data_IF_788834002386
#
_entry.id   IF_788834002386
#
_cell.length_a   1.000
_cell.length_b   1.000
_cell.length_c   1.000
_cell.angle_alpha   90.00
_cell.angle_beta   90.00
_cell.angle_gamma   90.00
#
_symmetry.space_group_name_H-M   'P 1'
#
loop_
_entity.id
_entity.type
_entity.pdbx_description
1 polymer ?
#
# COMPACT_ATOMS: atom_id res chain seq x y z
N UNK A 1 -73.16 119.75 3.81
CA UNK A 1 -74.22 120.59 3.19
C UNK A 1 -75.64 120.75 3.42
N UNK A 2 -75.82 121.26 4.49
CA UNK A 2 -76.01 122.52 4.95
C UNK A 2 -76.42 123.46 3.49
N UNK A 3 -78.13 123.37 3.66
CA UNK A 3 -78.98 124.84 3.59
C UNK A 3 -80.12 124.76 4.42
N UNK A 4 -80.03 125.46 5.30
CA UNK A 4 -80.99 126.13 6.20
C UNK A 4 -82.05 127.20 5.26
N UNK A 5 -83.29 126.87 4.93
CA UNK A 5 -84.22 127.87 4.23
C UNK A 5 -85.35 128.13 5.24
N UNK A 6 -85.09 128.91 6.32
CA UNK A 6 -86.14 129.23 6.67
C UNK A 6 -87.19 129.98 6.32
N UNK A 7 -88.22 128.98 6.08
CA UNK A 7 -89.75 128.97 5.68
C UNK A 7 -90.25 129.45 7.09
N UNK A 8 -90.30 130.64 7.47
CA UNK A 8 -91.78 130.70 8.74
C UNK A 8 -92.87 130.66 7.32
N UNK A 9 -93.43 129.37 7.85
CA UNK A 9 -94.81 128.89 8.26
C UNK A 9 -95.39 129.48 8.91
N UNK A 10 -96.28 130.18 8.94
CA UNK A 10 -97.18 130.42 10.07
C UNK A 10 -98.36 129.56 10.04
N UNK A 11 -98.88 129.55 11.39
CA UNK A 11 -99.28 128.86 12.67
C UNK A 11 -100.91 128.75 11.83
N UNK A 12 -100.92 127.61 11.06
CA UNK A 12 -102.14 127.19 10.41
C UNK A 12 -103.35 126.82 10.98
N UNK A 13 -104.16 128.04 11.57
CA UNK A 13 -105.52 128.07 11.76
C UNK A 13 -106.19 128.76 11.57
N UNK A 14 -106.52 128.71 10.29
CA UNK A 14 -107.77 128.86 9.64
C UNK A 14 -108.71 128.27 9.72
N UNK A 15 -109.78 128.73 10.75
CA UNK A 15 -110.91 127.75 11.01
C UNK A 15 -112.36 128.21 10.26
N UNK A 16 -112.63 127.53 9.10
CA UNK A 16 -113.87 127.23 8.51
C UNK A 16 -113.91 126.01 7.83
N UNK A 17 -114.54 125.26 9.00
CA UNK A 17 -115.29 124.59 8.60
C UNK A 17 -115.79 123.26 9.91
N UNK A 18 -115.73 124.21 11.08
CA UNK A 18 -116.36 123.72 12.57
C UNK A 18 -117.60 123.18 12.51
N UNK A 19 -118.41 122.03 12.48
CA UNK A 19 -119.70 121.42 13.01
C UNK A 19 -119.37 120.29 13.60
N UNK A 20 -118.87 120.05 15.29
CA UNK A 20 -119.60 119.10 16.03
C UNK A 20 -118.02 118.23 16.35
N UNK A 21 -117.20 118.81 16.80
CA UNK A 21 -115.99 117.92 17.37
C UNK A 21 -115.65 118.20 19.01
N UNK A 22 -115.42 116.98 19.72
CA UNK A 22 -115.18 117.29 20.96
C UNK A 22 -113.64 117.47 21.47
N UNK A 23 -113.42 118.23 22.58
CA UNK A 23 -112.24 118.82 23.12
C UNK A 23 -110.85 117.78 22.62
N UNK A 24 -111.05 116.56 23.25
CA UNK A 24 -109.84 115.37 22.93
C UNK A 24 -110.20 115.00 21.51
N UNK A 25 -110.98 115.11 21.03
CA UNK A 25 -110.81 115.07 19.13
C UNK A 25 -110.05 115.76 18.61
N UNK A 26 -110.23 117.05 19.18
CA UNK A 26 -109.54 118.28 18.05
C UNK A 26 -107.96 118.25 18.75
N UNK A 27 -107.73 117.99 19.84
CA UNK A 27 -106.20 118.05 20.88
C UNK A 27 -105.63 116.67 19.69
N UNK A 28 -106.45 115.82 19.72
CA UNK A 28 -105.92 114.72 18.79
C UNK A 28 -105.52 115.33 17.38
N UNK A 29 -106.96 115.80 16.54
CA UNK A 29 -106.42 115.88 15.85
C UNK A 29 -105.38 116.96 14.56
N UNK A 30 -105.11 117.98 15.96
CA UNK A 30 -104.25 119.00 16.08
C UNK A 30 -102.55 118.14 16.05
N UNK A 31 -102.43 117.21 17.21
CA UNK A 31 -101.46 116.16 17.03
C UNK A 31 -101.14 115.51 15.84
N UNK A 32 -102.29 114.92 14.75
CA UNK A 32 -101.97 113.91 13.55
C UNK A 32 -101.45 115.45 12.91
N UNK A 33 -101.72 116.23 12.94
CA UNK A 33 -101.98 117.20 11.81
C UNK A 33 -100.20 117.61 12.04
N UNK A 34 -99.92 118.00 13.57
CA UNK A 34 -98.03 118.23 13.53
C UNK A 34 -97.26 117.21 13.32
N UNK A 35 -97.79 116.04 13.56
CA UNK A 35 -96.76 114.75 12.72
C UNK A 35 -97.25 114.79 11.39
N UNK A 36 -98.07 115.12 10.78
CA UNK A 36 -98.29 115.35 9.18
C UNK A 36 -97.38 115.98 8.80
N UNK A 37 -97.47 117.29 9.36
CA UNK A 37 -96.56 118.45 9.21
C UNK A 37 -94.95 118.08 9.24
N UNK A 38 -94.75 117.59 10.42
CA UNK A 38 -93.25 117.07 10.54
C UNK A 38 -92.87 115.83 9.87
N UNK A 39 -93.78 115.14 8.99
CA UNK A 39 -93.27 113.70 8.15
C UNK A 39 -93.48 114.82 6.98
N UNK A 40 -94.06 115.58 6.42
CA UNK A 40 -94.22 116.40 5.26
C UNK A 40 -92.74 117.13 5.13
N UNK A 41 -92.18 117.99 5.92
CA UNK A 41 -91.49 118.35 5.65
C UNK A 41 -90.07 117.74 6.01
N UNK A 42 -89.78 117.14 6.50
CA UNK A 42 -88.56 116.17 6.13
C UNK A 42 -88.54 115.03 4.89
N UNK A 43 -89.82 115.32 4.29
CA UNK A 43 -90.04 114.21 2.94
C UNK A 43 -90.29 112.85 3.00
N UNK A 44 -90.54 112.44 4.17
CA UNK A 44 -91.16 111.20 4.30
C UNK A 44 -92.29 111.35 4.29
N UNK A 45 -92.67 110.28 4.23
CA UNK A 45 -94.00 109.29 3.61
C UNK A 45 -95.28 109.59 4.82
N UNK A 46 -96.44 110.96 4.76
CA UNK A 46 -97.56 110.69 5.55
C UNK A 46 -98.13 109.16 5.08
N UNK A 47 -98.35 108.46 5.74
CA UNK A 47 -98.79 107.22 5.68
C UNK A 47 -99.48 107.16 7.28
N UNK A 48 -100.56 106.65 7.02
CA UNK A 48 -100.67 105.89 8.55
C UNK A 48 -100.00 105.46 9.55
N UNK A 49 -99.01 104.22 8.89
CA UNK A 49 -97.99 103.50 9.64
C UNK A 49 -97.42 104.07 9.86
N UNK A 50 -96.87 105.27 9.17
CA UNK A 50 -95.94 106.07 9.97
C UNK A 50 -96.04 106.45 11.07
N UNK A 51 -97.51 108.00 10.52
CA UNK A 51 -97.75 108.72 11.90
C UNK A 51 -98.87 107.60 13.16
N UNK A 52 -98.89 106.54 12.94
CA UNK A 52 -99.09 105.45 14.13
C UNK A 52 -97.73 105.39 14.61
N UNK A 53 -96.60 105.00 13.94
CA UNK A 53 -95.29 104.54 14.69
C UNK A 53 -94.85 105.66 15.56
N UNK A 54 -95.50 107.02 15.57
CA UNK A 54 -94.81 108.19 16.26
C UNK A 54 -96.16 108.69 17.48
N UNK A 55 -97.52 107.82 17.39
CA UNK A 55 -98.27 107.84 18.80
C UNK A 55 -99.00 106.55 18.57
N UNK A 56 -98.16 106.00 20.10
CA UNK A 56 -98.46 104.59 20.72
C UNK A 56 -99.84 104.39 21.48
N UNK A 57 -99.94 106.17 21.95
CA UNK A 57 -101.11 106.17 22.87
C UNK A 57 -102.45 105.83 22.12
N UNK A 58 -102.49 106.01 20.39
CA UNK A 58 -103.98 105.84 20.20
C UNK A 58 -103.98 104.75 19.09
N UNK A 59 -104.80 104.04 19.48
CA UNK A 59 -105.29 102.62 18.66
C UNK A 59 -105.85 102.29 17.87
N UNK A 60 -107.04 103.57 17.88
CA UNK A 60 -107.93 103.53 16.52
C UNK A 60 -107.18 103.85 15.60
N UNK A 61 -106.79 103.04 14.41
CA UNK A 61 -106.14 103.20 13.06
C UNK A 61 -107.25 103.77 12.35
N UNK A 62 -108.48 103.70 11.87
CA UNK A 62 -109.51 104.05 11.29
C UNK A 62 -109.82 105.50 11.58
N UNK A 63 -109.84 106.17 12.90
CA UNK A 63 -109.69 107.40 13.29
C UNK A 63 -108.67 108.32 12.99
N UNK A 64 -107.29 107.96 13.02
CA UNK A 64 -106.39 108.06 12.82
C UNK A 64 -105.96 108.18 10.68
N UNK A 65 -106.91 107.67 10.42
CA UNK A 65 -107.15 107.37 8.65
C UNK A 65 -107.95 108.80 8.31
N UNK A 66 -109.01 109.06 9.08
CA UNK A 66 -109.59 110.22 8.47
C UNK A 66 -109.15 111.16 9.17
N UNK A 67 -108.17 111.11 10.20
CA UNK A 67 -107.64 112.89 10.73
C UNK A 67 -106.39 112.82 9.86
N UNK A 68 -105.57 111.72 9.01
CA UNK A 68 -104.28 111.62 8.20
C UNK A 68 -105.19 111.86 6.80
N UNK A 69 -106.30 111.41 6.22
CA UNK A 69 -106.95 111.58 4.85
C UNK A 69 -107.39 113.23 4.64
N UNK A 70 -108.18 113.71 5.80
CA UNK A 70 -108.31 115.09 5.76
C UNK A 70 -107.28 115.77 5.72
N UNK A 71 -105.95 115.84 6.48
CA UNK A 71 -104.55 116.24 6.28
C UNK A 71 -104.29 116.16 4.88
N UNK A 72 -104.35 114.98 4.23
CA UNK A 72 -103.83 114.99 2.59
C UNK A 72 -104.83 115.54 1.70
N UNK A 73 -105.89 115.58 2.43
CA UNK A 73 -106.91 116.71 1.42
C UNK A 73 -106.73 117.89 1.58
N UNK A 74 -106.04 118.97 2.84
CA UNK A 74 -106.27 119.99 3.20
C UNK A 74 -104.34 120.19 2.38
N UNK A 75 -103.72 119.21 2.41
CA UNK A 75 -102.13 119.67 1.60
C UNK A 75 -102.85 119.79 0.57
N UNK A 76 -102.92 118.82 -0.44
CA UNK A 76 -103.23 118.66 -1.83
C UNK A 76 -104.03 119.43 -1.64
N UNK A 77 -104.82 120.17 -1.64
CA UNK A 77 -106.01 121.78 -1.79
C UNK A 77 -105.23 122.90 -1.62
N UNK A 78 -104.48 122.79 -0.19
CA UNK A 78 -103.21 124.48 -0.46
C UNK A 78 -102.35 124.19 -1.46
N UNK A 79 -101.70 122.55 -1.91
CA UNK A 79 -100.85 122.89 -3.13
C UNK A 79 -101.80 123.44 -4.30
N UNK A 80 -102.62 122.97 -5.13
CA UNK A 80 -103.27 123.17 -5.66
C UNK A 80 -103.75 124.38 -5.86
N UNK A 81 -103.84 125.45 -4.43
CA UNK A 81 -104.24 126.66 -4.44
C UNK A 81 -103.00 127.63 -4.56
N UNK A 82 -101.72 127.10 -3.89
CA UNK A 82 -100.36 127.31 -4.49
C UNK A 82 -99.94 127.47 -5.86
N UNK A 83 -100.11 126.61 -6.62
CA UNK A 83 -99.73 126.58 -7.68
C UNK A 83 -101.08 127.35 -8.93
N UNK A 84 -102.55 127.68 -8.53
CA UNK A 84 -103.72 128.52 -9.08
C UNK A 84 -102.62 130.08 -9.00
N UNK A 85 -102.31 130.18 -7.37
CA UNK A 85 -102.23 131.99 -7.42
C UNK A 85 -101.01 132.39 -8.34
N UNK A 86 -100.47 131.33 -8.51
CA UNK A 86 -99.06 131.31 -9.90
C UNK A 86 -99.30 131.04 -10.88
N UNK A 87 -100.56 130.80 -10.78
CA UNK A 87 -101.45 131.08 -12.30
C UNK A 87 -101.15 130.05 -13.39
N UNK A 88 -100.68 128.57 -12.71
CA UNK A 88 -100.84 127.66 -13.16
C UNK A 88 -102.03 126.80 -13.69
N UNK A 89 -102.49 126.39 -14.61
CA UNK A 89 -103.96 125.45 -14.65
C UNK A 89 -103.66 124.44 -13.94
N UNK A 90 -105.32 124.12 -14.17
CA UNK A 90 -105.33 122.87 -12.98
C UNK A 90 -105.19 121.97 -13.23
N UNK A 91 -105.32 121.75 -14.65
CA UNK A 91 -104.89 120.67 -15.72
C UNK A 91 -103.23 120.10 -15.40
N UNK A 92 -102.65 121.09 -15.49
CA UNK A 92 -100.56 121.42 -15.53
C UNK A 92 -100.51 121.04 -13.81
N UNK A 93 -101.42 121.40 -12.87
CA UNK A 93 -100.75 120.78 -11.18
C UNK A 93 -101.33 119.60 -11.03
N UNK A 94 -102.25 118.94 -11.59
CA UNK A 94 -102.82 117.54 -11.71
C UNK A 94 -101.98 116.50 -12.34
N UNK A 95 -101.06 117.09 -13.71
CA UNK A 95 -100.69 116.30 -14.29
C UNK A 95 -99.14 116.18 -13.50
N UNK A 96 -98.88 117.27 -13.14
CA UNK A 96 -96.97 117.64 -11.76
C UNK A 96 -97.42 116.62 -10.98
N UNK A 97 -98.73 116.69 -10.40
CA UNK A 97 -98.59 115.90 -8.82
C UNK A 97 -99.01 114.22 -9.30
N UNK A 98 -99.24 113.84 -10.63
CA UNK A 98 -99.27 112.56 -11.10
C UNK A 98 -98.09 112.27 -11.22
N UNK A 99 -97.47 113.64 -11.94
CA UNK A 99 -95.41 113.10 -12.15
C UNK A 99 -94.96 112.80 -11.34
N UNK A 100 -95.23 113.40 -9.68
CA UNK A 100 -94.05 113.65 -9.14
C UNK A 100 -94.72 112.12 -8.06
N UNK A 101 -95.93 111.44 -8.16
CA UNK A 101 -96.13 110.54 -7.97
C UNK A 101 -95.92 108.94 -8.66
N UNK A 102 -95.56 109.16 -9.80
CA UNK A 102 -95.16 108.28 -10.79
C UNK A 102 -93.45 108.05 -10.25
N UNK A 103 -93.01 109.39 -10.31
CA UNK A 103 -91.35 109.27 -9.74
C UNK A 103 -91.23 108.75 -8.29
N UNK A 104 -91.89 109.13 -7.47
CA UNK A 104 -91.82 108.26 -6.04
C UNK A 104 -92.40 106.91 -6.39
N UNK A 105 -92.78 106.31 -7.14
CA UNK A 105 -92.98 104.51 -7.14
C UNK A 105 -92.53 104.23 -8.04
N UNK A 106 -91.64 104.90 -9.23
CA UNK A 106 -90.49 104.45 -9.84
C UNK A 106 -89.47 104.45 -9.11
N UNK A 107 -89.32 105.30 -8.03
CA UNK A 107 -87.74 105.06 -6.93
C UNK A 107 -87.87 104.33 -6.07
N UNK A 108 -89.06 104.38 -5.55
CA UNK A 108 -89.45 102.77 -4.88
C UNK A 108 -89.30 101.45 -5.12
N UNK A 109 -89.38 101.53 -6.57
CA UNK A 109 -89.66 100.06 -7.14
C UNK A 109 -87.81 99.83 -7.34
N UNK A 110 -87.42 101.10 -7.77
CA UNK A 110 -85.62 101.34 -8.11
C UNK A 110 -85.12 100.62 -6.50
N UNK A 111 -85.21 101.15 -5.22
CA UNK A 111 -85.45 100.59 -4.13
C UNK A 111 -85.30 99.42 -3.77
N UNK A 112 -86.41 98.84 -3.93
CA UNK A 112 -86.84 97.39 -3.94
C UNK A 112 -86.15 96.31 -4.47
N UNK A 113 -86.21 96.76 -5.73
CA UNK A 113 -85.22 95.88 -6.73
C UNK A 113 -83.95 96.23 -6.27
N UNK A 114 -83.28 97.39 -6.40
CA UNK A 114 -82.08 96.94 -5.41
C UNK A 114 -81.65 95.94 -4.35
N UNK A 115 -82.95 96.15 -3.17
CA UNK A 115 -82.72 95.53 -1.70
C UNK A 115 -82.98 93.92 -2.28
N UNK A 116 -84.14 93.62 -3.57
CA UNK A 116 -84.31 92.32 -3.78
C UNK A 116 -83.25 91.76 -4.53
N UNK A 117 -82.02 92.17 -5.16
CA UNK A 117 -80.71 91.95 -6.03
C UNK A 117 -79.96 91.66 -4.84
N UNK A 118 -79.57 92.73 -3.65
CA UNK A 118 -78.63 92.73 -2.73
C UNK A 118 -78.86 91.12 -2.13
N UNK A 119 -80.56 91.05 -1.75
CA UNK A 119 -80.79 89.85 -0.91
C UNK A 119 -80.34 88.80 -1.74
N UNK A 120 -80.38 88.67 -2.87
CA UNK A 120 -80.43 87.64 -3.87
C UNK A 120 -78.81 87.22 -3.93
N UNK A 121 -78.24 88.26 -3.55
CA UNK A 121 -76.52 88.25 -3.85
C UNK A 121 -75.79 87.36 -2.56
N UNK A 122 -76.86 87.93 -1.32
CA UNK A 122 -76.57 87.55 -0.19
C UNK A 122 -76.67 86.06 -0.08
N UNK A 123 -77.99 85.75 -0.13
CA UNK A 123 -78.18 84.45 -0.68
C UNK A 123 -77.69 83.06 -1.45
N UNK A 124 -77.10 83.63 -2.52
CA UNK A 124 -75.94 83.14 -3.28
C UNK A 124 -74.64 83.08 -2.65
N UNK A 125 -74.46 83.92 -2.08
CA UNK A 125 -73.09 83.84 -1.18
C UNK A 125 -73.01 83.18 -0.02
N UNK A 126 -74.41 82.92 0.63
CA UNK A 126 -74.35 81.75 1.65
C UNK A 126 -74.47 80.30 1.34
N UNK A 127 -75.48 80.25 0.06
CA UNK A 127 -74.99 79.03 -0.28
C UNK A 127 -73.89 78.67 -0.91
N UNK A 128 -72.83 79.61 -1.51
CA UNK A 128 -71.17 78.95 -1.97
C UNK A 128 -70.39 78.87 -0.73
N UNK A 129 -70.81 79.67 0.76
CA UNK A 129 -69.88 79.92 1.54
C UNK A 129 -70.41 78.45 2.10
N UNK A 130 -71.62 78.14 2.77
CA UNK A 130 -72.05 76.64 3.06
C UNK A 130 -71.37 75.49 2.27
N UNK A 131 -71.80 75.58 0.96
CA UNK A 131 -70.44 74.61 -0.18
C UNK A 131 -69.35 74.55 0.07
N UNK A 132 -68.50 75.60 0.05
CA UNK A 132 -67.22 75.37 0.27
C UNK A 132 -66.30 75.09 1.81
N UNK A 133 -67.78 75.12 2.95
CA UNK A 133 -67.46 74.71 4.03
C UNK A 133 -67.28 73.19 4.38
N UNK A 134 -68.42 72.52 3.46
CA UNK A 134 -68.51 71.39 3.43
C UNK A 134 -67.53 70.42 2.58
N UNK A 135 -67.36 71.18 1.50
CA UNK A 135 -65.81 70.61 0.96
C UNK A 135 -64.60 70.41 1.74
N UNK A 136 -64.45 71.61 2.59
CA UNK A 136 -63.13 71.90 3.47
C UNK A 136 -63.08 70.96 4.37
N UNK A 137 -64.25 70.51 5.16
CA UNK A 137 -64.62 69.42 5.91
C UNK A 137 -64.30 68.33 5.64
N UNK A 138 -64.69 67.62 4.22
CA UNK A 138 -64.63 66.63 3.63
C UNK A 138 -62.78 66.64 3.16
N UNK A 139 -62.37 67.83 3.10
CA UNK A 139 -61.23 67.51 2.63
C UNK A 139 -60.07 67.30 3.53
N UNK A 140 -60.50 67.95 4.73
CA UNK A 140 -59.98 67.18 6.42
C UNK A 140 -60.33 66.27 6.93
N UNK A 141 -61.15 65.36 6.61
CA UNK A 141 -61.31 63.72 7.18
C UNK A 141 -60.60 63.45 6.16
N UNK A 142 -60.30 63.70 4.59
CA UNK A 142 -59.24 62.70 3.44
C UNK A 142 -58.39 63.00 4.58
N UNK A 143 -57.58 64.24 4.83
CA UNK A 143 -56.23 64.39 5.52
C UNK A 143 -55.71 63.42 6.43
N UNK A 144 -56.94 63.56 7.31
CA UNK A 144 -57.06 62.73 8.63
C UNK A 144 -56.80 61.30 8.22
N UNK A 145 -57.27 60.16 7.16
CA UNK A 145 -57.61 59.05 6.91
C UNK A 145 -55.73 58.77 6.12
N UNK A 146 -55.59 59.75 5.25
CA UNK A 146 -54.19 59.58 4.47
C UNK A 146 -53.12 59.74 5.84
N UNK A 147 -52.96 60.60 6.82
CA UNK A 147 -51.99 60.45 7.81
C UNK A 147 -51.86 59.05 8.57
N UNK A 148 -53.15 58.44 8.93
CA UNK A 148 -53.23 57.52 9.65
C UNK A 148 -53.03 56.36 8.75
N UNK A 149 -52.83 56.47 7.32
CA UNK A 149 -52.42 55.18 6.87
C UNK A 149 -51.09 55.88 6.08
N UNK A 150 -50.36 56.67 6.17
CA UNK A 150 -49.12 57.06 6.33
C UNK A 150 -48.57 56.45 7.38
N UNK A 151 -49.25 56.78 8.56
CA UNK A 151 -48.67 56.50 9.98
C UNK A 151 -48.30 54.94 9.77
N UNK A 152 -49.20 54.21 9.38
CA UNK A 152 -49.26 53.02 9.30
C UNK A 152 -48.26 52.36 8.22
N UNK A 153 -48.23 52.75 7.49
CA UNK A 153 -47.29 52.42 6.30
C UNK A 153 -45.70 52.67 6.80
N UNK A 154 -45.66 53.72 7.49
CA UNK A 154 -44.35 53.89 7.99
C UNK A 154 -44.17 53.05 8.72
N UNK A 155 -44.69 52.69 10.15
CA UNK A 155 -44.45 51.64 11.22
C UNK A 155 -44.35 50.17 10.19
N UNK A 156 -44.90 49.77 9.29
CA UNK A 156 -44.42 48.47 8.80
C UNK A 156 -43.34 48.35 7.86
N UNK A 157 -42.51 50.18 7.14
CA UNK A 157 -41.82 49.96 6.53
C UNK A 157 -40.27 49.61 7.56
N UNK A 158 -40.91 50.06 8.92
CA UNK A 158 -39.57 49.98 9.76
C UNK A 158 -39.93 48.84 10.17
N UNK A 159 -40.65 47.85 10.87
CA UNK A 159 -40.27 46.40 11.27
C UNK A 159 -39.71 45.86 9.87
N UNK A 160 -40.20 45.87 8.61
CA UNK A 160 -39.85 45.18 7.51
C UNK A 160 -38.02 45.72 7.46
N UNK A 161 -37.67 46.64 7.80
CA UNK A 161 -36.56 47.19 7.65
C UNK A 161 -35.64 46.82 8.63
N UNK A 162 -36.43 46.30 9.71
CA UNK A 162 -35.37 45.85 10.80
C UNK A 162 -35.32 44.42 10.84
N UNK A 163 -36.47 43.61 9.85
CA UNK A 163 -36.41 42.11 10.11
C UNK A 163 -35.54 42.01 8.78
N UNK A 164 -35.40 42.91 7.69
CA UNK A 164 -34.34 42.53 6.45
C UNK A 164 -32.75 43.09 7.13
N UNK A 165 -32.58 43.35 8.27
CA UNK A 165 -30.92 44.36 8.58
C UNK A 165 -30.87 42.81 9.52
N UNK A 166 -31.81 42.39 10.53
CA UNK A 166 -31.40 40.86 10.95
C UNK A 166 -31.36 39.48 9.76
N UNK A 167 -32.06 39.73 9.20
CA UNK A 167 -31.58 38.60 8.33
C UNK A 167 -29.87 38.61 7.21
N UNK A 168 -29.95 39.84 7.24
CA UNK A 168 -28.63 40.13 6.29
C UNK A 168 -27.79 39.34 7.47
N UNK A 169 -27.86 40.29 8.47
CA UNK A 169 -26.52 39.83 9.57
C UNK A 169 -26.39 37.91 9.41
N UNK A 170 -27.28 37.52 9.70
CA UNK A 170 -27.96 36.23 10.18
C UNK A 170 -27.12 35.32 9.08
N UNK A 171 -27.66 35.81 7.29
CA UNK A 171 -26.74 35.46 6.68
C UNK A 171 -25.46 35.40 5.92
N UNK A 172 -24.65 36.48 6.58
CA UNK A 172 -23.55 36.94 6.67
C UNK A 172 -22.80 36.17 7.84
N UNK A 173 -23.57 35.69 8.98
CA UNK A 173 -22.42 34.64 10.00
C UNK A 173 -22.86 33.41 9.40
N UNK A 174 -23.80 32.69 8.57
CA UNK A 174 -23.55 31.28 7.47
C UNK A 174 -22.59 31.30 6.52
N UNK A 175 -22.67 32.61 6.36
CA UNK A 175 -21.61 32.61 4.90
C UNK A 175 -20.16 32.55 5.53
N UNK A 176 -20.11 33.05 6.86
CA UNK A 176 -18.35 33.28 7.05
C UNK A 176 -18.47 31.42 8.03
N UNK A 177 -19.47 31.23 8.89
CA UNK A 177 -19.40 29.61 9.40
C UNK A 177 -19.20 28.78 8.13
N UNK A 178 -19.53 28.55 6.83
CA UNK A 178 -19.14 27.84 5.99
C UNK A 178 -18.04 28.30 5.30
N UNK A 179 -17.43 29.16 4.95
CA UNK A 179 -16.20 29.48 4.72
C UNK A 179 -14.91 29.28 5.60
N UNK A 180 -15.35 29.59 7.14
CA UNK A 180 -14.55 28.24 7.98
C UNK A 180 -14.41 27.21 8.18
N UNK A 181 -15.32 26.52 7.64
CA UNK A 181 -15.49 25.07 7.88
C UNK A 181 -14.83 24.54 6.09
N UNK A 182 -15.36 25.13 5.21
CA UNK A 182 -14.60 25.29 3.89
C UNK A 182 -13.29 24.77 4.39
N UNK A 183 -12.49 26.13 4.49
CA UNK A 183 -11.38 26.21 4.89
C UNK A 183 -10.45 25.36 5.75
N UNK A 184 -11.23 24.54 6.56
CA UNK A 184 -10.84 23.30 7.87
C UNK A 184 -10.94 22.14 7.26
N UNK A 185 -12.33 22.06 5.93
CA UNK A 185 -12.13 20.38 5.04
C UNK A 185 -11.28 20.79 4.27
N UNK A 186 -10.89 21.74 3.69
CA UNK A 186 -9.65 21.88 2.56
C UNK A 186 -8.20 21.83 3.32
N UNK A 187 -7.85 21.96 4.69
CA UNK A 187 -6.58 22.10 5.32
C UNK A 187 -6.66 20.38 5.57
N UNK A 188 -7.42 19.56 5.86
CA UNK A 188 -7.66 18.24 6.41
C UNK A 188 -7.33 17.27 5.43
N UNK A 189 -8.14 17.55 3.93
CA UNK A 189 -8.17 17.59 2.67
C UNK A 189 -6.55 17.41 2.18
N UNK A 190 -5.63 18.41 2.66
CA UNK A 190 -4.22 18.77 2.15
C UNK A 190 -3.33 17.79 3.27
N UNK A 191 -3.74 17.72 4.47
CA UNK A 191 -2.82 16.96 5.17
C UNK A 191 -3.01 15.62 5.19
N UNK A 192 -4.05 15.16 4.28
CA UNK A 192 -4.58 13.13 3.90
C UNK A 192 -3.81 13.28 3.14
N UNK A 193 -3.71 14.29 2.32
CA UNK A 193 -2.67 13.98 0.70
C UNK A 193 -1.60 13.62 1.03
N UNK A 194 -0.61 14.59 1.85
CA UNK A 194 0.45 14.50 2.61
C UNK A 194 0.76 13.03 2.66
N UNK A 195 0.08 12.62 4.37
CA UNK A 195 -0.01 11.59 4.26
C UNK A 195 0.30 10.27 3.71
N UNK A 196 -0.90 10.05 2.31
CA UNK A 196 -1.07 9.33 1.41
C UNK A 196 0.18 9.22 0.68
N UNK A 197 1.12 10.73 0.30
CA UNK A 197 1.71 10.51 -0.30
C UNK A 197 3.14 10.22 0.49
N UNK A 198 3.03 10.09 1.39
CA UNK A 198 4.35 9.33 2.91
C UNK A 198 4.03 7.90 2.87
N UNK A 199 2.60 7.20 2.92
CA UNK A 199 2.38 5.70 2.66
C UNK A 199 3.20 5.71 1.41
N UNK A 200 2.53 6.09 0.59
CA UNK A 200 2.58 5.73 -0.88
C UNK A 200 4.40 5.36 -1.14
N UNK A 201 5.37 6.38 -0.43
CA UNK A 201 6.63 6.24 -0.61
C UNK A 201 7.12 5.73 0.47
N UNK A 202 6.91 5.08 1.91
CA UNK A 202 7.30 4.11 2.38
C UNK A 202 6.78 2.25 1.97
N UNK A 203 5.77 2.32 0.87
CA UNK A 203 5.60 1.17 0.44
C UNK A 203 6.32 0.77 -0.78
N UNK A 204 6.53 1.56 -1.48
CA UNK A 204 7.82 1.55 -2.53
C UNK A 204 9.03 1.13 -1.87
N UNK A 205 9.56 1.56 -0.88
CA UNK A 205 10.36 1.85 -0.22
C UNK A 205 10.74 0.14 0.13
N UNK A 206 9.39 -0.48 0.90
CA UNK A 206 9.59 -1.72 1.58
C UNK A 206 9.53 -2.66 0.20
N UNK A 207 8.34 -2.13 -0.95
CA UNK A 207 8.76 -3.44 -1.83
C UNK A 207 10.31 -3.33 -2.65
N UNK A 208 10.77 -2.77 -2.92
CA UNK A 208 12.74 -2.72 -3.14
C UNK A 208 13.63 -3.52 -2.14
N UNK A 209 12.97 -3.50 -1.06
CA UNK A 209 13.67 -4.30 -0.03
C UNK A 209 13.48 -5.77 0.09
N UNK A 210 12.20 -6.08 -0.46
CA UNK A 210 11.81 -7.61 -0.41
C UNK A 210 12.18 -7.93 -1.52
N UNK A 211 12.30 -7.08 -2.94
CA UNK A 211 13.18 -7.46 -4.28
C UNK A 211 14.42 -8.24 -4.21
N UNK A 212 15.42 -7.30 -3.06
CA UNK A 212 16.43 -7.22 -3.08
C UNK A 212 16.82 -8.00 -1.81
N UNK A 213 16.13 -8.65 -0.73
CA UNK A 213 15.63 -10.41 -0.39
C UNK A 213 15.30 -11.10 -0.50
N UNK A 214 14.45 -11.18 -1.95
CA UNK A 214 14.20 -12.24 -3.16
C UNK A 214 14.93 -12.88 -4.04
N UNK A 215 16.18 -11.78 -4.26
CA UNK A 215 17.05 -11.57 -4.90
C UNK A 215 18.61 -12.82 -4.16
N UNK A 216 18.67 -11.83 -2.87
CA UNK A 216 19.57 -12.57 -1.79
C UNK A 216 19.08 -14.05 -1.62
N UNK A 217 18.01 -14.69 -1.30
CA UNK A 217 17.37 -15.65 -1.11
C UNK A 217 17.41 -16.89 -1.93
N UNK A 218 17.52 -16.15 -3.71
CA UNK A 218 17.92 -17.02 -5.00
C UNK A 218 19.20 -17.62 -4.78
N UNK A 219 20.69 -16.29 -4.34
CA UNK A 219 21.62 -16.05 -4.73
C UNK A 219 22.12 -17.53 -2.96
N UNK A 220 21.29 -17.47 -2.41
CA UNK A 220 21.79 -18.19 -1.14
C UNK A 220 21.25 -19.76 -1.65
N UNK A 221 20.31 -19.80 -2.29
CA UNK A 221 19.51 -21.13 -2.52
C UNK A 221 20.30 -22.20 -3.74
N UNK A 222 21.29 -20.88 -4.50
CA UNK A 222 22.02 -21.44 -5.36
C UNK A 222 23.33 -21.96 -4.74
N UNK A 223 23.64 -21.14 -4.08
CA UNK A 223 25.09 -21.52 -3.23
C UNK A 223 25.42 -22.72 -2.33
N UNK A 224 24.10 -23.05 -1.89
CA UNK A 224 23.44 -24.06 -1.21
C UNK A 224 23.13 -25.33 -1.82
N UNK A 225 22.71 -25.34 -3.07
CA UNK A 225 22.65 -26.24 -4.48
C UNK A 225 24.10 -26.52 -4.42
N UNK A 226 24.97 -25.70 -4.59
CA UNK A 226 26.88 -25.95 -5.07
C UNK A 226 27.29 -26.53 -4.05
N UNK A 227 27.05 -26.05 -2.57
CA UNK A 227 27.90 -26.81 -1.96
C UNK A 227 27.06 -28.20 -1.88
N UNK A 228 26.37 -28.52 -1.63
CA UNK A 228 25.46 -29.61 -1.51
C UNK A 228 25.60 -30.93 -2.72
N UNK A 229 26.29 -30.12 -4.07
CA UNK A 229 26.92 -31.26 -5.24
C UNK A 229 27.86 -31.55 -4.74
N UNK A 230 28.39 -30.29 -3.74
CA UNK A 230 30.50 -30.55 -3.82
C UNK A 230 30.31 -31.52 -2.53
N UNK A 231 29.82 -31.60 -1.70
CA UNK A 231 29.55 -32.45 -0.79
C UNK A 231 29.06 -33.78 -1.06
N UNK A 232 28.30 -34.14 -2.27
CA UNK A 232 28.06 -35.42 -2.84
C UNK A 232 29.56 -35.99 -3.91
N UNK A 233 29.62 -35.07 -4.71
CA UNK A 233 30.98 -35.61 -5.17
C UNK A 233 32.37 -36.04 -4.29
N UNK A 234 32.58 -34.59 -3.21
CA UNK A 234 33.45 -35.44 -2.20
C UNK A 234 32.89 -36.88 -1.60
N UNK A 235 31.88 -37.34 -0.79
CA UNK A 235 31.40 -38.29 -0.60
C UNK A 235 31.78 -39.59 -1.51
N UNK A 236 31.13 -39.15 -2.87
CA UNK A 236 31.58 -40.03 -3.59
C UNK A 236 33.26 -40.62 -3.78
N UNK A 237 33.94 -39.89 -3.87
CA UNK A 237 35.40 -39.81 -4.72
C UNK A 237 35.85 -40.36 -2.94
N UNK A 238 35.61 -40.14 -1.67
CA UNK A 238 36.18 -41.24 -0.69
C UNK A 238 35.81 -42.59 -0.85
N UNK A 239 34.18 -42.88 -1.02
CA UNK A 239 34.06 -44.21 -1.12
C UNK A 239 34.73 -44.99 -2.28
N UNK A 240 34.97 -44.18 -3.48
CA UNK A 240 36.05 -44.69 -4.22
C UNK A 240 37.47 -45.18 -3.78
N UNK A 241 37.99 -43.44 -3.27
CA UNK A 241 39.41 -44.10 -2.48
C UNK A 241 39.15 -45.43 -0.90
N UNK A 242 38.15 -45.27 -0.34
CA UNK A 242 37.91 -46.23 0.46
C UNK A 242 38.20 -47.99 -0.57
N UNK A 243 37.44 -47.88 -0.79
CA UNK A 243 37.92 -49.26 -2.24
C UNK A 243 39.18 -49.28 -2.57
N UNK A 244 39.75 -48.29 -2.99
CA UNK A 244 40.94 -48.45 -3.36
C UNK A 244 41.69 -49.36 -2.53
N UNK A 245 41.32 -48.95 -1.03
CA UNK A 245 42.69 -49.13 0.32
C UNK A 245 42.13 -50.43 0.43
N UNK A 246 40.84 -50.73 0.37
CA UNK A 246 40.61 -51.95 0.88
C UNK A 246 41.15 -53.32 -0.43
N UNK A 247 41.07 -52.78 -1.69
CA UNK A 247 41.81 -53.48 -2.71
C UNK A 247 43.61 -53.69 -2.15
N UNK A 248 43.58 -52.89 -1.78
CA UNK A 248 45.36 -52.74 -1.77
C UNK A 248 45.68 -53.27 -0.20
N UNK A 249 45.02 -53.12 0.45
CA UNK A 249 44.82 -54.25 1.62
C UNK A 249 44.72 -55.27 1.24
N UNK A 250 44.12 -56.34 0.59
CA UNK A 250 43.95 -57.48 0.70
C UNK A 250 45.15 -57.81 -0.73
N UNK A 251 45.21 -57.05 -1.63
CA UNK A 251 46.95 -56.93 -2.13
C UNK A 251 47.75 -57.73 -1.27
N UNK A 252 48.04 -56.90 -0.23
CA UNK A 252 49.10 -56.65 0.72
C UNK A 252 48.99 -57.67 1.25
N UNK A 253 48.41 -58.65 1.98
CA UNK A 253 48.05 -59.35 2.69
C UNK A 253 48.30 -60.81 1.99
N UNK A 254 47.88 -60.63 0.61
CA UNK A 254 48.25 -62.16 -0.39
C UNK A 254 49.45 -61.60 -1.06
N UNK A 255 50.15 -60.94 -0.98
CA UNK A 255 51.79 -60.95 -1.00
C UNK A 255 52.65 -61.48 0.09
N UNK A 256 52.10 -60.83 1.27
CA UNK A 256 52.72 -61.51 2.64
C UNK A 256 52.79 -62.63 2.86
N UNK A 257 51.56 -63.70 2.25
CA UNK A 257 51.01 -64.80 2.79
C UNK A 257 52.02 -65.86 1.56
N UNK A 258 52.15 -64.88 0.20
CA UNK A 258 53.27 -65.36 -1.20
C UNK A 258 54.80 -65.58 -0.58
N UNK A 259 54.89 -64.18 0.32
CA UNK A 259 56.33 -64.49 0.53
C UNK A 259 56.67 -65.66 1.87
N UNK A 260 55.35 -65.84 2.55
CA UNK A 260 55.53 -66.48 3.75
C UNK A 260 55.74 -67.83 2.99
N UNK A 261 55.18 -68.53 1.94
CA UNK A 261 55.06 -69.58 1.27
C UNK A 261 56.52 -69.84 0.43
N UNK A 262 57.35 -68.88 0.02
CA UNK A 262 58.10 -68.72 -0.36
C UNK A 262 59.47 -68.78 0.31
N UNK A 263 59.35 -68.23 1.67
CA UNK A 263 60.34 -68.32 2.52
C UNK A 263 60.17 -69.85 3.29
N UNK A 264 59.39 -70.60 3.21
CA UNK A 264 59.07 -72.55 3.76
C UNK A 264 60.08 -73.20 2.92
N UNK A 265 58.82 -72.62 1.69
CA UNK A 265 60.01 -73.58 0.14
C UNK A 265 61.31 -73.23 0.20
N UNK A 266 61.72 -71.86 0.44
CA UNK A 266 63.59 -72.06 0.43
C UNK A 266 63.91 -72.35 1.60
N UNK A 267 63.48 -72.68 2.56
CA UNK A 267 64.03 -72.81 4.09
C UNK A 267 64.19 -74.18 3.74
N UNK A 268 63.05 -75.25 3.01
CA UNK A 268 63.09 -76.32 2.94
C UNK A 268 64.08 -76.82 1.78
N UNK A 269 64.39 -76.46 0.80
CA UNK A 269 65.25 -76.80 -0.16
C UNK A 269 66.92 -76.21 0.50
N UNK A 270 67.02 -75.37 1.38
CA UNK A 270 67.98 -75.14 2.56
C UNK A 270 68.80 -76.33 2.95
N UNK A 271 67.69 -77.01 3.68
CA UNK A 271 67.64 -78.31 4.27
C UNK A 271 68.30 -79.19 3.33
N UNK A 272 67.54 -79.79 2.44
CA UNK A 272 67.25 -80.69 1.38
C UNK A 272 69.02 -80.39 0.81
N UNK A 273 69.76 -78.96 0.61
CA UNK A 273 70.81 -79.03 0.16
C UNK A 273 71.80 -79.06 0.95
N UNK A 274 71.84 -78.87 2.72
CA UNK A 274 72.52 -79.43 3.41
C UNK A 274 72.93 -80.91 3.96
N UNK A 275 71.53 -81.50 3.67
CA UNK A 275 71.39 -83.30 3.74
C UNK A 275 72.36 -83.51 2.64
N UNK A 276 71.87 -83.09 0.80
CA UNK A 276 72.82 -83.71 -0.29
C UNK A 276 74.30 -83.27 0.10
N UNK A 277 74.73 -82.00 0.69
CA UNK A 277 76.28 -81.67 1.38
C UNK A 277 76.67 -82.57 2.21
N UNK A 278 76.00 -83.38 3.04
CA UNK A 278 76.47 -84.13 3.78
C UNK A 278 76.68 -85.43 3.34
N UNK A 279 75.62 -86.09 2.75
CA UNK A 279 75.95 -86.77 1.86
C UNK A 279 76.71 -87.32 0.77
N UNK A 280 77.04 -86.19 -0.04
CA UNK A 280 78.17 -85.94 -0.90
C UNK A 280 79.54 -85.92 0.41
N UNK A 281 79.80 -85.56 0.97
CA UNK A 281 81.00 -85.61 2.16
C UNK A 281 81.24 -87.18 2.75
N UNK A 282 80.01 -87.68 2.99
CA UNK A 282 80.20 -89.53 3.16
C UNK A 282 80.33 -90.15 2.22
N UNK A 283 79.72 -89.91 1.18
CA UNK A 283 80.37 -90.90 -0.58
C UNK A 283 81.45 -90.72 -0.23
N UNK A 284 81.98 -89.12 -0.78
CA UNK A 284 83.44 -88.97 -0.29
C UNK A 284 84.61 -89.59 0.11
N UNK A 285 84.08 -89.36 1.38
CA UNK A 285 84.80 -90.15 2.45
C UNK A 285 84.98 -91.99 2.60
N UNK A 286 83.70 -92.30 1.98
CA UNK A 286 83.29 -93.62 1.87
C UNK A 286 84.54 -94.45 0.19
N UNK A 287 84.31 -93.39 -0.34
CA UNK A 287 85.23 -93.40 -2.02
C UNK A 287 86.55 -93.32 -1.44
N UNK A 288 86.75 -92.65 -0.83
CA UNK A 288 88.32 -92.59 -0.21
C UNK A 288 89.05 -93.76 0.55
N UNK A 289 88.06 -94.44 1.26
CA UNK A 289 88.07 -95.04 2.32
C UNK A 289 88.22 -97.07 1.34
N UNK A 290 87.28 -97.02 0.55
CA UNK A 290 87.58 -97.71 -1.11
C UNK A 290 88.78 -97.56 -1.80
N UNK A 291 88.98 -96.65 -1.81
CA UNK A 291 90.43 -96.21 -2.82
C UNK A 291 91.87 -96.79 -1.55
N UNK A 292 91.44 -96.53 -0.58
CA UNK A 292 92.78 -96.88 0.19
C UNK A 292 92.62 -98.43 0.35
N UNK A 293 91.35 -99.16 0.75
CA UNK A 293 91.30 -101.11 0.64
C UNK A 293 91.44 -101.03 -0.94
N UNK A 294 91.61 -100.89 -2.17
CA UNK A 294 91.86 -101.17 -3.58
C UNK A 294 93.54 -100.98 -3.22
N UNK A 295 93.91 -100.02 -2.74
CA UNK A 295 95.30 -100.27 -2.75
C UNK A 295 96.53 -101.17 -2.12
N UNK A 296 95.36 -101.28 -0.63
CA UNK A 296 96.10 -102.18 0.04
C UNK A 296 95.86 -103.70 -0.47
N UNK A 297 94.69 -103.67 -0.88
CA UNK A 297 94.23 -105.08 -2.14
C UNK A 297 95.32 -105.09 -2.89
N UNK A 298 95.32 -104.45 -3.58
CA UNK A 298 96.51 -104.61 -4.80
C UNK A 298 97.80 -104.60 -4.48
N UNK A 299 98.22 -104.05 -2.72
CA UNK A 299 99.73 -104.31 -2.65
C UNK A 299 100.05 -105.46 -2.11
N UNK A 300 98.86 -106.37 -1.45
CA UNK A 300 98.39 -107.45 -0.84
C UNK A 300 98.88 -108.51 -2.23
N UNK A 301 98.15 -108.51 -3.48
CA UNK A 301 97.97 -109.08 -4.47
C UNK A 301 99.68 -108.82 -4.79
N UNK A 302 100.32 -107.79 -4.72
CA UNK A 302 101.51 -107.86 -5.60
C UNK A 302 102.15 -108.49 -4.62
N UNK A 303 102.31 -108.65 -3.21
CA UNK A 303 103.49 -109.48 -2.43
C UNK A 303 102.88 -110.76 -2.72
N UNK A 304 101.71 -111.24 -2.98
CA UNK A 304 100.99 -112.62 -2.87
C UNK A 304 101.86 -113.02 -4.39
N UNK A 305 101.81 -112.06 -5.56
CA UNK A 305 102.46 -112.60 -6.77
C UNK A 305 104.08 -112.54 -6.42
N UNK A 306 104.65 -111.67 -5.94
CA UNK A 306 106.10 -111.96 -5.51
C UNK A 306 106.46 -113.34 -4.77
N UNK A 307 105.56 -113.57 -3.76
CA UNK A 307 105.61 -114.89 -3.32
C UNK A 307 105.64 -115.95 -3.95
N UNK A 308 104.39 -116.43 -5.00
CA UNK A 308 104.36 -116.54 -5.81
C UNK A 308 105.46 -117.07 -7.03
N UNK A 309 106.12 -116.08 -7.18
CA UNK A 309 107.35 -115.97 -8.06
C UNK A 309 108.38 -117.00 -7.73
N UNK A 310 108.56 -116.16 -6.33
CA UNK A 310 109.86 -117.10 -5.20
C UNK A 310 109.57 -118.47 -5.24
N UNK A 311 108.27 -118.70 -5.03
CA UNK A 311 107.88 -120.21 -4.81
C UNK A 311 107.61 -121.18 -6.10
N UNK A 312 107.59 -119.96 -7.19
CA UNK A 312 108.38 -121.15 -8.91
C UNK A 312 109.38 -120.92 -9.06
N UNK A 313 110.28 -120.34 -8.32
CA UNK A 313 111.81 -120.56 -8.77
C UNK A 313 112.56 -121.39 -7.85
N UNK A 314 112.31 -121.29 -6.73
CA UNK A 314 112.04 -122.71 -5.55
C UNK A 314 112.21 -124.26 -6.50
N UNK A 315 110.55 -123.83 -7.02
CA UNK A 315 110.21 -125.03 -7.43
C UNK A 315 111.15 -125.42 -8.82
N UNK A 316 111.61 -124.39 -9.72
CA UNK A 316 112.24 -125.13 -10.69
C UNK A 316 113.95 -125.60 -10.15
N UNK A 317 114.43 -124.93 -9.21
CA UNK A 317 115.69 -125.35 -8.77
C UNK A 317 115.64 -126.34 -7.73
N UNK A 318 114.47 -126.84 -7.64
CA UNK A 318 114.31 -128.62 -6.51
C UNK A 318 114.07 -129.57 -8.23
N UNK A 319 113.38 -128.95 -9.45
CA UNK A 319 113.26 -129.88 -10.38
C UNK A 319 114.64 -129.67 -11.05
N UNK A 320 115.49 -129.53 -11.17
CA UNK A 320 117.01 -129.32 -11.60
C UNK A 320 117.64 -130.20 -10.97
N UNK A 321 117.68 -130.05 -9.06
CA UNK A 321 118.45 -130.60 -8.37
C UNK A 321 117.81 -132.67 -8.06
N UNK A 322 116.69 -132.93 -8.59
CA UNK A 322 115.92 -133.62 -8.85
C UNK A 322 116.70 -134.42 -10.27
N UNK A 323 116.59 -133.83 -11.23
CA UNK A 323 117.25 -134.23 -12.21
C UNK A 323 118.25 -134.47 -12.05
N UNK A 324 119.22 -133.70 -11.56
CA UNK A 324 120.79 -134.17 -11.41
C UNK A 324 120.79 -135.65 -11.21
N UNK A 325 119.78 -135.37 -9.59
CA UNK A 325 120.00 -136.93 -8.77
C UNK A 325 119.62 -138.16 -9.66
N UNK A 326 118.85 -137.98 -10.70
CA UNK A 326 117.97 -139.26 -11.79
C UNK A 326 119.84 -139.49 -12.65
N UNK A 327 120.63 -138.67 -12.97
CA UNK A 327 121.25 -139.02 -13.92
C UNK A 327 122.31 -139.23 -12.68
N UNK A 328 122.30 -139.46 -11.73
CA UNK A 328 123.68 -139.83 -10.62
C UNK A 328 123.42 -141.66 -10.89
N UNK A 329 121.56 -141.54 -10.47
CA UNK A 329 121.13 -143.24 -10.19
C UNK A 329 121.51 -144.00 -11.59
N UNK A 330 121.25 -143.42 -12.63
CA UNK A 330 121.65 -144.05 -13.82
C UNK A 330 122.87 -144.51 -14.16
N UNK A 331 124.15 -143.72 -13.95
CA UNK A 331 125.59 -143.80 -13.87
C UNK A 331 125.62 -145.75 -12.43
N UNK A 332 125.01 -145.53 -11.71
CA UNK A 332 125.21 -145.79 -10.52
C UNK A 332 124.93 -147.31 -11.32
N UNK A 333 123.60 -147.49 -11.92
CA UNK A 333 122.54 -148.35 -12.31
C UNK A 333 123.58 -149.00 -13.52
N UNK A 334 124.21 -148.28 -14.40
CA UNK A 334 125.44 -149.38 -15.44
C UNK A 334 126.78 -149.64 -14.64
N UNK A 335 126.98 -149.05 -13.87
CA UNK A 335 128.13 -149.84 -12.86
C UNK A 335 127.46 -151.00 -12.23
N UNK A 336 127.03 -151.85 -11.70
CA UNK A 336 126.34 -152.77 -11.05
C UNK A 336 125.92 -153.67 -12.56
N UNK A 337 125.68 -153.41 -13.14
CA UNK A 337 125.57 -154.16 -14.27
C UNK A 337 126.87 -155.09 -15.03
N UNK A 338 127.61 -154.35 -14.89
CA UNK A 338 129.42 -154.62 -15.75
C UNK A 338 129.68 -155.00 -14.15
N UNK A 339 129.45 -155.02 -13.25
CA UNK A 339 130.15 -156.15 -11.81
C UNK A 339 129.02 -157.53 -11.97
N UNK A 340 127.99 -157.20 -12.41
CA UNK A 340 127.57 -158.55 -12.32
C UNK A 340 127.88 -160.10 -13.33
N UNK A 341 127.99 -159.35 -14.85
CA UNK A 341 128.76 -159.69 -15.79
C UNK A 341 130.12 -160.53 -15.60
N UNK A 342 130.96 -159.55 -15.03
CA UNK A 342 132.43 -159.88 -14.35
C UNK A 342 132.45 -160.94 -13.27
N UNK A 343 131.39 -161.16 -12.36
CA UNK A 343 130.65 -162.16 -11.34
C UNK A 343 130.82 -163.44 -12.37
N UNK A 344 129.93 -163.04 -13.05
CA UNK A 344 129.36 -164.58 -14.50
C UNK A 344 130.52 -165.28 -14.74
N UNK A 345 131.29 -164.48 -14.60
CA UNK A 345 132.54 -164.62 -15.92
C UNK A 345 133.86 -165.70 -14.94
N UNK A 346 133.66 -165.03 -13.86
CA UNK A 346 134.65 -165.62 -12.76
C UNK A 346 133.88 -167.16 -12.51
N UNK A 347 133.00 -167.35 -12.33
CA UNK A 347 131.98 -168.50 -12.15
C UNK A 347 132.20 -169.16 -12.72
N UNK A 348 131.89 -169.54 -13.65
CA UNK A 348 132.12 -170.25 -15.47
C UNK A 348 133.82 -170.81 -15.50
N UNK A 349 134.72 -169.86 -15.04
CA UNK A 349 136.28 -170.48 -15.31
C UNK A 349 137.05 -171.04 -14.33
N UNK A 350 135.79 -171.14 -12.65
CA UNK A 350 136.48 -171.54 -11.81
C UNK A 350 135.79 -173.62 -11.86
N UNK A 351 134.83 -173.47 -12.51
CA UNK A 351 134.44 -174.77 -13.15
C UNK A 351 134.87 -175.41 -13.68
N UNK A 352 135.03 -175.00 -14.64
CA UNK A 352 136.25 -175.89 -15.73
C UNK A 352 137.60 -176.41 -15.13
N UNK A 353 137.66 -175.24 -14.33
CA UNK A 353 139.64 -175.96 -13.81
C UNK A 353 139.50 -176.87 -12.53
N UNK A 354 137.98 -177.32 -12.13
CA UNK A 354 137.89 -177.91 -11.18
C UNK A 354 137.82 -178.90 -11.83
N UNK A 355 137.00 -179.52 -13.27
CA UNK A 355 137.11 -180.57 -14.45
C UNK A 355 138.67 -181.01 -14.49
N UNK A 356 138.93 -180.29 -14.75
CA UNK A 356 141.48 -180.77 -15.25
C UNK A 356 141.78 -181.22 -13.87
N UNK A 357 141.55 -180.66 -12.72
CA UNK A 357 141.71 -181.22 -11.48
C UNK A 357 141.66 -182.43 -11.26
N UNK A 358 140.30 -183.04 -11.23
CA UNK A 358 139.47 -184.58 -11.30
C UNK A 358 140.86 -185.32 -12.33
N UNK A 359 140.35 -184.61 -13.26
CA UNK A 359 141.32 -185.41 -14.35
C UNK A 359 142.55 -185.58 -14.04
N UNK A 360 143.16 -185.06 -13.43
CA UNK A 360 145.07 -185.03 -13.24
C UNK A 360 144.90 -186.01 -11.67
N UNK A 361 144.00 -185.79 -11.11
CA UNK A 361 143.90 -187.09 -10.43
C UNK A 361 144.02 -188.65 -10.09
N UNK A 362 143.14 -188.79 -11.47
CA UNK A 362 142.97 -190.27 -11.81
C UNK A 362 144.13 -190.66 -12.83
N UNK A 363 145.10 -189.75 -13.41
CA UNK A 363 146.28 -189.94 -13.67
C UNK A 363 147.22 -190.07 -12.91
N UNK A 364 147.08 -189.70 -11.93
CA UNK A 364 148.34 -189.81 -10.70
C UNK A 364 148.13 -191.13 -9.90
N UNK A 365 146.76 -192.04 -9.83
CA UNK A 365 146.64 -193.60 -9.28
C UNK A 365 146.97 -194.67 -10.47
N UNK A 366 147.20 -194.00 -11.72
CA UNK A 366 147.44 -194.63 -12.57
C UNK A 366 149.25 -194.51 -12.75
N UNK A 367 149.91 -193.88 -12.30
CA UNK A 367 151.59 -193.68 -12.22
C UNK A 367 151.97 -194.34 -11.42
N UNK A 368 150.81 -194.48 -9.90
CA UNK A 368 152.00 -195.07 -8.66
C UNK A 368 151.71 -196.69 -8.61
N UNK A 369 150.96 -196.98 -9.92
CA UNK A 369 150.43 -198.49 -9.70
C UNK A 369 151.77 -199.11 -11.21
N UNK A 370 152.88 -198.35 -11.79
CA UNK A 370 153.81 -198.32 -12.40
C UNK A 370 154.58 -198.08 -12.03
N UNK A 371 155.35 -197.31 -11.35
CA UNK A 371 156.57 -197.16 -10.59
C UNK A 371 157.20 -197.75 -9.61
N UNK A 372 157.25 -199.05 -9.67
CA UNK A 372 158.69 -200.26 -8.91
C UNK A 372 158.50 -201.43 -8.72
N UNK A 373 158.39 -202.17 -10.04
CA UNK A 373 158.68 -203.05 -10.69
C UNK A 373 159.69 -202.99 -11.19
N UNK A 374 160.92 -202.35 -10.91
CA UNK A 374 161.66 -202.07 -11.69
C UNK A 374 163.45 -201.71 -10.55
N UNK A 375 163.38 -202.53 -10.57
CA UNK A 375 164.89 -202.86 -9.27
C UNK A 375 164.76 -204.24 -8.91
N UNK A 376 164.65 -205.42 -9.32
CA UNK A 376 165.28 -206.30 -8.90
C UNK A 376 166.90 -206.53 -8.68
N UNK A 377 167.93 -205.83 -7.99
CA UNK A 377 168.92 -207.20 -7.80
C UNK A 377 169.67 -206.77 -6.28
#
# INVERSE_FOLDING_TARGET
MTSKSELEYHLMSDISTQKDLTADQLQRRQRVFEICDSLFVKGEKTSVRNVLSMMPDVKSTSTINVDVREWNTQAKNKRMDLFRERGFSDEFVELFSTEITRLSAAKDAEHNAEVLMYKDEADLANELLLKTEGELELAGVKLEESNTTISLKDKEITKLTTELAQSQKNCEGIEQRLTDEIGGLQDKLNNQKIDLDKAQSQVAKTEVKLENQETLIGNLETQLNECRNKISELSDTVTQKSGEIIRFETQAQGDIQLIKELRESRNKFSTDLAEVEAEYITTKSENARLASELEQATIRFGTASERLTSLSDQFTELRMSNSQNISTIERQGAFSSRLEDDVKRLTQQNESQKEELANNQTIIKELEAKNLQLGNN
#
